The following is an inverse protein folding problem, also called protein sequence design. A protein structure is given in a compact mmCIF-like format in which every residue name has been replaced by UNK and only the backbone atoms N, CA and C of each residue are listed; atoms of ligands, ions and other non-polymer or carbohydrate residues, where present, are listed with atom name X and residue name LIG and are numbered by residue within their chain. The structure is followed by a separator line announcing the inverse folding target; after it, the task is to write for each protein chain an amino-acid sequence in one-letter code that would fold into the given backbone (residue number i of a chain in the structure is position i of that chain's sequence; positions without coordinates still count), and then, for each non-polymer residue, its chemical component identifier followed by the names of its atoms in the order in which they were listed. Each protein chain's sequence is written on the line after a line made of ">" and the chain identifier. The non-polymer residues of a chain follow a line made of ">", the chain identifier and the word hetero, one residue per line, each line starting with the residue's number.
data_IF_546567353518
#
_entry.id   IF_546567353518
#
_cell.length_a   1.000
_cell.length_b   1.000
_cell.length_c   1.000
_cell.angle_alpha   90.00
_cell.angle_beta   90.00
_cell.angle_gamma   90.00
#
_symmetry.space_group_name_H-M   'P 1'
#
loop_
_entity.id
_entity.type
_entity.pdbx_description
1 polymer ?
#
# COMPACT_ATOMS: atom_id res chain seq x y z
N UNK A 1 -52.87 -5.40 -44.04
CA UNK A 1 -51.80 -4.35 -43.68
C UNK A 1 -52.40 -3.78 -42.24
N UNK A 2 -51.56 -3.39 -41.02
CA UNK A 2 -51.86 -2.91 -40.28
C UNK A 2 -52.98 -3.19 -38.87
N UNK A 3 -53.03 -3.45 -37.68
CA UNK A 3 -52.55 -2.82 -36.96
C UNK A 3 -51.71 -4.23 -35.85
N UNK A 4 -50.48 -4.19 -35.41
CA UNK A 4 -49.64 -4.48 -34.28
C UNK A 4 -49.63 -3.02 -33.47
N UNK A 5 -50.49 -3.43 -32.48
CA UNK A 5 -49.86 -2.56 -31.28
C UNK A 5 -50.44 -2.88 -29.79
N UNK A 6 -49.55 -3.39 -29.01
CA UNK A 6 -49.60 -3.45 -27.55
C UNK A 6 -48.66 -4.52 -26.84
N UNK A 7 -47.67 -4.31 -27.43
CA UNK A 7 -45.89 -5.04 -26.57
C UNK A 7 -45.44 -4.53 -26.28
N UNK A 8 -45.18 -2.55 -25.13
CA UNK A 8 -44.32 -2.09 -25.47
C UNK A 8 -44.75 -1.16 -23.43
N UNK A 9 -44.81 -2.02 -23.51
CA UNK A 9 -45.00 -1.43 -21.64
C UNK A 9 -44.95 -2.32 -20.43
N UNK A 10 -43.12 -3.08 -20.60
CA UNK A 10 -42.66 -4.10 -19.65
C UNK A 10 -40.96 -4.13 -19.92
N UNK A 11 -40.38 -2.95 -20.20
CA UNK A 11 -38.74 -3.49 -19.98
C UNK A 11 -38.45 -1.95 -19.79
N UNK A 12 -38.75 -1.32 -18.90
CA UNK A 12 -37.88 0.05 -18.31
C UNK A 12 -38.17 -0.04 -17.03
N UNK A 13 -38.15 -1.10 -16.14
CA UNK A 13 -38.20 -0.88 -14.43
C UNK A 13 -36.70 -1.87 -13.84
N UNK A 14 -35.82 -2.08 -14.49
CA UNK A 14 -34.56 -3.01 -14.33
C UNK A 14 -33.63 -2.15 -14.39
N UNK A 15 -33.10 -1.64 -15.18
CA UNK A 15 -31.66 -1.30 -15.38
C UNK A 15 -31.34 -0.20 -14.78
N UNK A 16 -31.80 0.82 -14.29
CA UNK A 16 -31.19 1.80 -13.42
C UNK A 16 -30.72 1.28 -11.87
N UNK A 17 -31.45 0.11 -11.61
CA UNK A 17 -30.97 -0.73 -9.74
C UNK A 17 -29.35 -1.72 -10.16
N UNK A 18 -29.51 -2.10 -11.45
CA UNK A 18 -28.32 -2.93 -11.34
C UNK A 18 -26.94 -1.97 -11.38
N UNK A 19 -27.37 -0.60 -12.43
CA UNK A 19 -26.22 0.02 -12.71
C UNK A 19 -25.51 1.13 -11.04
N UNK A 20 -26.53 1.02 -10.46
CA UNK A 20 -26.46 1.90 -9.33
C UNK A 20 -25.51 0.95 -8.28
N UNK A 21 -26.13 0.07 -8.18
CA UNK A 21 -24.96 -1.56 -7.42
C UNK A 21 -23.48 -1.22 -7.85
N UNK A 22 -23.27 -1.52 -9.08
CA UNK A 22 -21.75 -0.99 -9.17
C UNK A 22 -20.85 0.21 -8.92
N UNK A 23 -21.69 0.54 -8.42
CA UNK A 23 -20.65 2.27 -8.08
C UNK A 23 -20.17 2.24 -6.84
N UNK A 24 -20.83 1.75 -5.94
CA UNK A 24 -20.31 1.71 -4.36
C UNK A 24 -19.21 1.01 -4.31
N UNK A 25 -18.11 1.59 -3.72
CA UNK A 25 -16.72 0.83 -3.71
C UNK A 25 -17.01 0.17 -2.55
N UNK A 26 -16.05 -1.37 -2.67
CA UNK A 26 -16.79 -2.17 -1.51
C UNK A 26 -15.21 -3.12 -2.11
N UNK A 27 -14.60 -3.56 -0.27
CA UNK A 27 -13.76 -4.50 -0.20
C UNK A 27 -13.92 -6.23 0.48
N UNK A 28 -13.22 -6.85 -0.26
CA UNK A 28 -13.43 -8.23 0.31
C UNK A 28 -12.23 -8.70 0.45
N UNK A 29 -11.37 -8.67 1.87
CA UNK A 29 -10.49 -9.65 1.84
C UNK A 29 -10.33 -11.04 1.59
N UNK A 30 -9.10 -11.72 1.31
CA UNK A 30 -9.45 -13.16 1.21
C UNK A 30 -8.58 -13.51 1.99
N UNK A 31 -9.14 -14.18 3.02
CA UNK A 31 -8.31 -14.91 3.63
C UNK A 31 -8.20 -16.66 3.31
N UNK A 32 -7.43 -17.87 4.11
CA UNK A 32 -7.27 -18.83 3.18
C UNK A 32 -6.80 -19.49 5.10
N UNK A 33 -7.62 -20.01 5.45
CA UNK A 33 -7.36 -21.26 7.07
C UNK A 33 -6.87 -22.22 6.12
N UNK A 34 -5.41 -22.76 6.50
CA UNK A 34 -4.55 -23.54 6.39
C UNK A 34 -4.71 -25.01 6.65
N UNK A 35 -6.03 -25.46 7.25
CA UNK A 35 -6.27 -26.80 7.83
C UNK A 35 -7.13 -27.82 7.72
N UNK A 36 -6.63 -28.93 7.99
CA UNK A 36 -7.09 -30.25 7.40
C UNK A 36 -8.47 -30.12 7.61
N UNK A 37 -9.17 -31.16 6.68
CA UNK A 37 -11.04 -31.20 6.50
C UNK A 37 -11.75 -31.52 7.88
N UNK A 38 -11.55 -31.99 8.75
CA UNK A 38 -11.86 -32.69 9.79
C UNK A 38 -11.79 -30.81 10.59
N UNK A 39 -10.95 -30.10 10.54
CA UNK A 39 -10.84 -28.81 11.23
C UNK A 39 -11.83 -27.81 10.56
N UNK A 40 -11.98 -27.98 9.41
CA UNK A 40 -13.03 -26.77 8.38
C UNK A 40 -13.91 -26.01 9.60
N UNK A 41 -14.98 -26.72 10.45
CA UNK A 41 -15.55 -26.22 11.21
C UNK A 41 -14.64 -24.65 12.44
N UNK A 42 -13.36 -24.89 12.31
CA UNK A 42 -12.60 -23.82 13.01
C UNK A 42 -13.16 -22.40 11.93
N UNK A 43 -12.72 -23.24 10.47
CA UNK A 43 -12.85 -21.60 9.37
C UNK A 43 -14.30 -20.98 9.29
N UNK A 44 -15.44 -21.83 9.64
CA UNK A 44 -16.64 -21.20 9.68
C UNK A 44 -17.13 -20.61 10.92
N UNK A 45 -16.58 -21.08 12.59
CA UNK A 45 -16.49 -20.44 13.09
C UNK A 45 -15.82 -19.08 13.34
N UNK A 46 -14.59 -19.09 13.00
CA UNK A 46 -13.78 -17.98 12.78
C UNK A 46 -14.34 -16.64 11.92
N UNK A 47 -14.89 -17.38 10.48
CA UNK A 47 -15.71 -16.68 9.67
C UNK A 47 -16.92 -15.85 10.40
N UNK A 48 -17.43 -16.11 11.74
CA UNK A 48 -18.51 -15.70 11.73
C UNK A 48 -18.05 -15.06 12.93
N UNK A 49 -17.62 -14.95 13.53
CA UNK A 49 -16.50 -14.03 15.01
C UNK A 49 -15.93 -12.84 14.17
N UNK A 50 -15.40 -12.82 12.76
CA UNK A 50 -14.68 -11.66 12.17
C UNK A 50 -15.83 -11.23 11.76
N UNK A 51 -17.21 -11.89 11.32
CA UNK A 51 -18.04 -10.94 10.74
C UNK A 51 -19.10 -10.06 11.50
N UNK A 52 -19.07 -10.54 12.73
CA UNK A 52 -19.56 -10.32 14.08
C UNK A 52 -18.51 -8.49 14.21
N UNK A 53 -17.36 -8.84 14.77
CA UNK A 53 -16.23 -8.06 14.94
C UNK A 53 -16.32 -6.73 13.96
N UNK A 54 -16.05 -7.35 12.62
CA UNK A 54 -16.36 -6.25 11.90
C UNK A 54 -17.78 -5.26 11.86
N UNK A 55 -18.88 -5.86 11.54
CA UNK A 55 -19.95 -5.81 11.73
C UNK A 55 -20.67 -4.31 12.89
N UNK A 56 -19.67 -4.44 13.84
CA UNK A 56 -19.50 -3.48 14.51
C UNK A 56 -18.73 -2.04 14.46
N UNK A 57 -17.93 -2.41 13.84
CA UNK A 57 -17.36 -1.33 13.17
C UNK A 57 -17.65 0.02 12.48
N UNK A 58 -17.92 1.24 12.57
CA UNK A 58 -18.76 2.15 12.31
C UNK A 58 -16.88 2.39 10.97
N UNK A 59 -17.18 1.68 9.94
CA UNK A 59 -16.86 1.89 8.76
C UNK A 59 -16.63 2.68 7.70
N UNK A 60 -16.08 3.50 7.11
CA UNK A 60 -16.41 4.49 5.72
C UNK A 60 -17.00 3.93 4.49
N UNK A 61 -16.61 2.18 4.46
CA UNK A 61 -17.09 1.74 3.22
C UNK A 61 -17.58 0.37 3.35
N UNK A 62 -18.31 -0.55 2.99
CA UNK A 62 -18.52 -1.70 2.93
C UNK A 62 -17.06 -2.63 2.85
N UNK A 63 -16.99 -3.18 3.78
CA UNK A 63 -15.85 -3.73 4.05
C UNK A 63 -16.23 -5.09 4.90
N UNK A 64 -16.08 -6.34 4.36
CA UNK A 64 -16.04 -7.52 4.36
C UNK A 64 -14.43 -8.64 4.41
N UNK A 65 -14.52 -9.82 4.83
CA UNK A 65 -13.37 -10.57 4.80
C UNK A 65 -13.98 -12.13 4.92
N UNK A 66 -13.56 -12.56 3.44
CA UNK A 66 -13.88 -14.20 3.07
C UNK A 66 -13.03 -14.53 3.64
N UNK A 67 -13.14 -16.47 4.24
CA UNK A 67 -12.13 -16.94 4.18
C UNK A 67 -12.40 -18.24 3.19
N UNK A 68 -11.46 -18.45 1.77
CA UNK A 68 -11.72 -18.70 0.59
C UNK A 68 -11.61 -20.35 0.85
N UNK A 69 -11.90 -21.35 -0.18
CA UNK A 69 -11.62 -22.93 -0.05
C UNK A 69 -10.50 -23.01 -0.92
N UNK A 70 -9.61 -22.40 -1.39
CA UNK A 70 -8.47 -22.12 -2.34
C UNK A 70 -7.92 -21.07 -2.36
N UNK A 71 -6.49 -20.81 -1.45
CA UNK A 71 -6.12 -19.84 -1.53
C UNK A 71 -5.59 -18.76 -2.96
N UNK A 72 -5.53 -17.58 -3.07
CA UNK A 72 -5.22 -16.96 -4.31
C UNK A 72 -3.69 -16.21 -3.89
N UNK A 73 -3.19 -15.98 -4.72
CA UNK A 73 -2.56 -14.70 -4.69
C UNK A 73 -2.20 -13.65 -3.70
N UNK A 74 -3.36 -13.15 -3.50
CA UNK A 74 -3.53 -12.24 -2.89
C UNK A 74 -4.50 -12.63 -1.27
N UNK A 75 -4.29 -13.63 -1.43
CA UNK A 75 -4.97 -14.19 0.20
C UNK A 75 -3.70 -13.95 1.20
N UNK A 76 -4.33 -13.88 2.41
CA UNK A 76 -3.81 -13.83 3.50
C UNK A 76 -4.11 -15.41 4.18
N UNK A 77 -2.96 -16.27 4.06
CA UNK A 77 -2.93 -17.49 4.72
C UNK A 77 -2.54 -17.67 6.12
N UNK A 78 -3.51 -18.16 6.86
CA UNK A 78 -3.49 -18.43 8.02
C UNK A 78 -3.07 -20.35 8.58
N UNK A 79 -1.54 -20.21 8.69
CA UNK A 79 -1.57 -21.87 9.07
C UNK A 79 -1.32 -22.35 10.57
N UNK A 80 -1.69 -23.36 11.10
CA UNK A 80 -2.25 -23.94 12.71
C UNK A 80 -0.50 -24.09 13.02
N UNK A 81 0.36 -23.92 14.40
CA UNK A 81 1.34 -24.24 14.23
C UNK A 81 1.25 -24.81 15.77
N UNK A 82 1.90 -25.89 16.09
CA UNK A 82 2.11 -26.39 17.88
C UNK A 82 2.95 -25.64 18.72
N UNK A 83 2.44 -25.15 20.06
CA UNK A 83 3.37 -24.89 21.08
C UNK A 83 3.09 -24.88 22.55
N UNK A 84 3.96 -24.72 23.28
CA UNK A 84 3.55 -24.57 24.77
C UNK A 84 2.85 -23.80 25.21
N UNK A 85 3.67 -22.58 24.47
CA UNK A 85 3.05 -21.21 24.74
C UNK A 85 1.74 -20.69 23.56
N UNK A 86 0.66 -20.24 23.57
CA UNK A 86 -0.29 -19.32 22.86
C UNK A 86 0.44 -17.86 22.04
N UNK A 87 0.76 -18.07 20.87
CA UNK A 87 1.64 -17.14 20.21
C UNK A 87 1.17 -17.28 18.56
N UNK A 88 1.43 -16.33 18.03
CA UNK A 88 1.70 -16.15 16.53
C UNK A 88 2.61 -15.56 16.20
N UNK A 89 2.80 -15.74 14.94
CA UNK A 89 4.22 -14.85 14.00
C UNK A 89 3.21 -14.77 12.67
N UNK A 90 3.63 -13.30 12.21
CA UNK A 90 3.62 -13.13 10.64
C UNK A 90 4.48 -12.78 10.23
N UNK A 91 4.57 -13.24 9.08
CA UNK A 91 5.96 -13.44 7.98
C UNK A 91 6.24 -12.38 7.51
N UNK A 92 7.51 -11.92 7.71
CA UNK A 92 7.93 -10.70 7.48
C UNK A 92 7.76 -10.63 5.84
N UNK A 93 8.47 -11.62 5.01
CA UNK A 93 8.54 -11.27 3.93
C UNK A 93 7.33 -12.15 3.22
N UNK A 94 6.32 -11.99 3.58
CA UNK A 94 4.53 -12.51 3.05
C UNK A 94 3.33 -12.16 3.73
N UNK A 95 2.66 -12.83 3.15
CA UNK A 95 1.15 -12.40 3.38
C UNK A 95 0.56 -13.69 4.16
N UNK A 96 1.57 -14.61 5.13
CA UNK A 96 1.30 -15.68 6.08
C UNK A 96 1.42 -15.25 7.83
N UNK A 97 0.70 -16.02 8.23
CA UNK A 97 0.67 -16.11 9.73
C UNK A 97 0.76 -17.76 10.03
N UNK A 98 1.36 -17.82 11.29
CA UNK A 98 1.28 -19.22 12.31
C UNK A 98 1.11 -18.77 13.20
N UNK A 99 -0.64 -19.50 13.44
CA UNK A 99 -1.22 -19.30 14.40
C UNK A 99 -1.11 -20.45 15.76
N UNK A 100 -0.22 -20.34 16.84
CA UNK A 100 0.15 -21.56 17.95
C UNK A 100 -0.61 -22.02 18.91
N UNK A 101 -1.43 -22.99 18.35
CA UNK A 101 -2.28 -23.72 19.27
C UNK A 101 -1.58 -24.12 20.34
N UNK A 102 -2.27 -24.43 21.37
CA UNK A 102 -1.77 -25.46 22.52
C UNK A 102 -3.25 -26.26 23.32
N UNK A 103 -3.19 -27.21 24.23
CA UNK A 103 -4.05 -28.21 24.73
C UNK A 103 -4.93 -27.16 25.25
N UNK A 104 -4.93 -26.24 25.63
CA UNK A 104 -5.45 -25.35 26.50
C UNK A 104 -6.92 -24.56 25.50
N UNK A 105 -5.98 -24.00 24.21
CA UNK A 105 -7.35 -23.37 23.63
C UNK A 105 -7.77 -24.73 22.65
N UNK A 106 -7.68 -25.44 22.65
CA UNK A 106 -8.22 -26.87 21.78
C UNK A 106 -9.48 -27.46 23.10
N UNK A 107 -9.07 -27.49 24.07
CA UNK A 107 -9.78 -28.09 25.51
C UNK A 107 -10.74 -26.89 25.96
N UNK A 108 -10.75 -25.46 25.97
CA UNK A 108 -11.58 -24.82 26.07
C UNK A 108 -12.29 -23.96 24.66
N UNK A 109 -11.91 -24.49 23.38
CA UNK A 109 -13.06 -24.52 22.15
C UNK A 109 -12.68 -23.54 21.62
N UNK A 110 -11.22 -22.18 21.96
CA UNK A 110 -10.96 -21.05 21.66
C UNK A 110 -10.40 -20.75 20.62
N UNK A 111 -9.74 -21.87 19.96
CA UNK A 111 -8.91 -21.75 18.60
C UNK A 111 -9.84 -20.77 18.06
N UNK A 112 -10.67 -20.90 17.27
CA UNK A 112 -11.98 -20.05 16.84
C UNK A 112 -11.41 -18.34 16.86
N UNK A 113 -11.31 -18.02 18.46
CA UNK A 113 -11.64 -16.46 19.09
C UNK A 113 -10.14 -15.91 19.00
N UNK A 114 -9.15 -16.92 19.02
CA UNK A 114 -7.85 -16.84 18.88
C UNK A 114 -7.42 -16.45 17.29
N UNK A 115 -7.90 -17.31 15.96
CA UNK A 115 -7.87 -16.65 14.69
C UNK A 115 -8.23 -15.60 14.91
N UNK A 116 -9.61 -15.09 15.52
CA UNK A 116 -9.93 -13.59 14.77
C UNK A 116 -9.62 -12.82 15.63
N UNK A 117 -8.95 -12.87 16.93
CA UNK A 117 -8.05 -12.04 17.55
C UNK A 117 -6.31 -11.95 16.33
N UNK A 118 -5.78 -12.51 15.75
CA UNK A 118 -4.38 -12.50 15.03
C UNK A 118 -5.32 -11.78 13.71
N UNK A 119 -6.40 -11.90 13.34
CA UNK A 119 -6.64 -11.40 12.21
C UNK A 119 -6.99 -10.50 12.34
N UNK A 120 -8.07 -10.00 13.04
CA UNK A 120 -8.63 -8.40 13.05
C UNK A 120 -7.51 -7.67 13.89
N UNK A 121 -6.76 -7.78 15.23
CA UNK A 121 -5.70 -7.18 15.72
C UNK A 121 -4.60 -7.06 15.57
N UNK A 122 -3.69 -7.89 14.44
CA UNK A 122 -2.49 -7.90 14.17
C UNK A 122 -2.42 -8.04 12.48
N UNK A 123 -3.35 -9.06 11.82
CA UNK A 123 -3.04 -8.64 10.47
C UNK A 123 -3.93 -7.30 10.10
N UNK A 124 -4.96 -7.44 10.24
CA UNK A 124 -6.84 -6.04 9.52
C UNK A 124 -6.49 -4.86 10.13
N UNK A 125 -5.58 -5.13 11.76
CA UNK A 125 -5.84 -3.58 12.65
C UNK A 125 -5.64 -2.51 11.63
N UNK A 126 -4.50 -1.98 11.04
CA UNK A 126 -4.10 -0.94 10.84
C UNK A 126 -5.36 -0.41 9.52
N UNK A 127 -5.88 -1.43 9.08
CA UNK A 127 -6.47 -0.79 7.74
C UNK A 127 -8.36 -0.86 8.25
N UNK A 128 -8.50 -1.38 9.27
CA UNK A 128 -9.95 -1.16 9.97
C UNK A 128 -9.93 0.39 10.12
N UNK A 129 -8.58 0.73 11.27
CA UNK A 129 -8.53 1.61 11.73
C UNK A 129 -8.88 2.62 10.27
N UNK A 130 -7.91 2.58 9.75
CA UNK A 130 -8.25 3.43 8.54
C UNK A 130 -9.25 3.67 7.56
N UNK A 131 -10.03 2.48 7.69
CA UNK A 131 -11.84 2.97 7.75
C UNK A 131 -12.12 3.19 8.35
N UNK A 132 -11.87 3.21 9.52
CA UNK A 132 -13.20 3.64 10.73
C UNK A 132 -12.84 5.47 10.26
N UNK A 133 -13.99 6.02 11.01
CA UNK A 133 -14.90 7.21 10.89
C UNK A 133 -14.06 8.28 11.68
N UNK A 134 -12.96 7.65 12.48
CA UNK A 134 -12.31 7.84 13.38
C UNK A 134 -10.87 8.61 12.82
N UNK A 135 -10.41 7.82 11.56
CA UNK A 135 -9.07 7.97 11.10
C UNK A 135 -9.29 9.57 10.39
N UNK A 136 -8.04 10.05 11.28
CA UNK A 136 -7.54 11.53 10.77
C UNK A 136 -6.50 11.02 9.46
N UNK A 137 -6.83 11.46 8.10
CA UNK A 137 -6.06 11.54 7.05
C UNK A 137 -4.93 12.26 7.61
N UNK A 138 -3.90 11.92 8.10
CA UNK A 138 -2.41 12.67 8.38
C UNK A 138 -2.28 12.77 6.86
N UNK A 139 -2.28 13.91 6.20
CA UNK A 139 -1.69 13.99 5.10
C UNK A 139 -0.17 13.91 5.26
N UNK A 140 0.50 12.96 6.12
CA UNK A 140 1.88 12.84 5.76
C UNK A 140 2.00 11.82 5.37
N UNK A 141 2.52 12.16 3.81
CA UNK A 141 2.83 11.34 2.86
C UNK A 141 2.77 11.61 1.35
N UNK A 142 3.68 11.33 0.55
CA UNK A 142 3.77 11.99 -0.93
C UNK A 142 2.23 11.73 -1.72
N UNK A 143 2.47 12.95 -2.67
CA UNK A 143 1.12 12.37 -3.24
C UNK A 143 1.60 11.47 -4.42
N UNK A 144 0.94 10.17 -4.52
CA UNK A 144 0.97 8.86 -5.06
C UNK A 144 0.68 9.17 -6.63
N UNK A 145 1.53 8.60 -7.63
CA UNK A 145 0.93 8.62 -8.83
C UNK A 145 1.64 7.51 -9.65
N UNK A 146 0.83 7.19 -10.51
CA UNK A 146 1.32 5.92 -11.45
C UNK A 146 2.94 5.98 -11.66
N UNK A 147 3.62 6.83 -11.84
CA UNK A 147 5.17 7.05 -11.91
C UNK A 147 5.65 8.37 -11.20
N UNK A 148 6.30 7.88 -10.16
CA UNK A 148 7.30 8.48 -9.36
C UNK A 148 8.64 8.70 -9.72
N UNK A 149 9.56 10.11 -9.89
CA UNK A 149 10.47 10.51 -9.94
C UNK A 149 10.99 10.27 -8.58
N UNK A 150 12.50 9.53 -7.92
CA UNK A 150 12.78 9.70 -7.30
C UNK A 150 14.41 10.03 -7.02
N UNK A 151 15.20 10.82 -7.12
CA UNK A 151 16.27 10.98 -7.18
C UNK A 151 17.13 10.36 -5.66
N UNK A 152 17.94 9.59 -5.30
CA UNK A 152 18.92 9.09 -4.07
C UNK A 152 20.19 10.22 -4.83
N UNK A 153 20.60 11.13 -3.69
CA UNK A 153 22.32 12.01 -3.62
C UNK A 153 22.87 11.57 -2.30
N UNK A 154 23.90 10.63 -2.96
CA UNK A 154 24.54 10.51 -2.11
C UNK A 154 25.66 11.31 -1.36
N UNK A 155 26.30 12.12 -0.78
CA UNK A 155 27.02 13.62 -0.24
C UNK A 155 27.98 12.73 0.93
N UNK A 156 29.28 12.79 0.47
CA UNK A 156 30.20 12.59 1.45
C UNK A 156 31.63 13.38 1.69
N UNK A 157 32.17 13.72 2.72
CA UNK A 157 33.15 14.36 2.47
C UNK A 157 34.76 13.51 2.75
N UNK A 158 34.46 12.03 2.90
CA UNK A 158 35.24 10.92 3.74
C UNK A 158 36.40 10.55 2.17
N UNK A 159 37.06 10.66 1.90
CA UNK A 159 37.99 10.24 0.84
C UNK A 159 37.91 9.04 0.72
N UNK A 160 37.35 7.83 1.14
CA UNK A 160 37.17 6.77 1.46
C UNK A 160 35.98 5.93 0.94
N UNK A 161 34.84 6.14 0.18
CA UNK A 161 33.96 5.88 -0.22
C UNK A 161 34.29 4.78 -1.64
N UNK A 162 34.20 3.48 -0.76
CA UNK A 162 34.07 2.17 -1.78
C UNK A 162 32.53 1.71 -1.83
N UNK A 163 32.14 2.96 -2.32
CA UNK A 163 29.96 2.63 -2.30
C UNK A 163 30.22 1.49 -3.46
N UNK A 164 29.48 0.52 -3.71
CA UNK A 164 29.43 -0.79 -4.29
C UNK A 164 28.13 -0.20 -4.58
N UNK A 165 27.72 -0.04 -6.15
CA UNK A 165 26.27 0.41 -6.50
C UNK A 165 25.43 -1.03 -6.71
N UNK A 166 26.33 -2.06 -7.14
CA UNK A 166 25.75 -3.45 -7.03
C UNK A 166 24.87 -3.65 -5.57
N UNK A 167 25.57 -3.34 -4.50
CA UNK A 167 24.87 -3.66 -3.18
C UNK A 167 23.72 -3.23 -2.76
N UNK A 168 23.89 -1.82 -3.56
CA UNK A 168 22.79 -1.30 -3.20
C UNK A 168 21.59 -1.67 -4.24
N UNK A 169 21.77 -2.34 -5.43
CA UNK A 169 20.84 -2.98 -6.59
C UNK A 169 20.06 -4.44 -5.84
N UNK A 170 21.26 -5.01 -5.02
CA UNK A 170 20.99 -6.57 -4.63
C UNK A 170 19.92 -6.14 -3.63
N UNK A 171 20.37 -5.58 -2.29
CA UNK A 171 20.02 -5.35 -1.19
C UNK A 171 18.28 -4.25 -1.50
N UNK A 172 18.25 -3.39 -2.27
CA UNK A 172 17.23 -2.76 -2.20
C UNK A 172 16.21 -2.89 -3.16
N UNK A 173 16.18 -3.24 -4.57
CA UNK A 173 15.72 -4.10 -5.66
C UNK A 173 14.54 -4.92 -5.01
N UNK A 174 14.78 -5.48 -3.77
CA UNK A 174 14.00 -6.77 -3.62
C UNK A 174 12.66 -5.62 -3.16
N UNK A 175 12.67 -4.54 -2.00
CA UNK A 175 11.97 -3.72 -1.86
C UNK A 175 11.16 -2.84 -3.06
N UNK A 176 12.06 -2.32 -3.88
CA UNK A 176 11.56 -2.00 -4.93
C UNK A 176 10.24 -2.66 -5.75
N UNK A 177 10.92 -3.57 -6.14
CA UNK A 177 9.98 -4.56 -6.85
C UNK A 177 8.69 -5.02 -5.90
N UNK A 178 8.51 -4.77 -4.76
CA UNK A 178 7.30 -4.81 -3.95
C UNK A 178 6.57 -3.42 -3.90
N UNK A 179 7.42 -2.25 -3.77
CA UNK A 179 7.05 -0.87 -4.19
C UNK A 179 6.11 -0.74 -5.52
N UNK A 180 6.76 -1.16 -6.52
CA UNK A 180 5.99 -0.83 -8.21
C UNK A 180 4.46 -1.71 -8.14
N UNK A 181 3.98 -2.53 -6.98
CA UNK A 181 2.53 -2.72 -6.67
C UNK A 181 1.98 -1.58 -6.83
N UNK A 182 1.99 -0.42 -5.93
CA UNK A 182 1.86 0.64 -5.96
C UNK A 182 2.06 1.81 -6.48
N UNK A 183 3.36 1.84 -7.16
CA UNK A 183 3.89 2.79 -8.16
C UNK A 183 5.19 2.62 -8.84
N UNK A 184 5.10 2.50 -9.99
CA UNK A 184 6.36 2.89 -10.77
C UNK A 184 7.34 3.84 -10.07
N UNK A 185 8.43 3.08 -9.73
CA UNK A 185 9.64 3.76 -8.90
C UNK A 185 10.63 4.48 -9.96
N UNK A 186 10.73 5.47 -11.10
CA UNK A 186 12.22 5.20 -11.56
C UNK A 186 13.00 6.50 -10.82
N UNK A 187 14.39 5.32 -10.35
CA UNK A 187 15.51 5.56 -9.23
C UNK A 187 16.39 6.21 -10.08
N UNK A 188 16.80 7.63 -9.99
CA UNK A 188 17.59 8.10 -10.02
C UNK A 188 19.12 8.27 -9.25
N UNK A 189 20.29 7.65 -8.94
CA UNK A 189 21.26 7.74 -7.73
C UNK A 189 22.40 8.64 -8.45
N UNK A 190 22.80 9.41 -7.82
CA UNK A 190 23.90 10.36 -8.01
C UNK A 190 25.03 10.45 -6.72
N UNK A 191 26.28 10.51 -6.55
CA UNK A 191 27.54 10.46 -5.79
C UNK A 191 27.88 12.33 -5.92
N UNK A 192 27.76 12.70 -4.86
CA UNK A 192 28.32 14.00 -4.42
C UNK A 192 29.28 13.98 -3.48
N UNK A 193 30.80 14.52 -3.95
CA UNK A 193 31.80 14.83 -3.03
C UNK A 193 31.76 15.95 -2.62
N UNK A 194 31.58 16.19 -1.28
CA UNK A 194 31.49 17.84 -0.58
C UNK A 194 32.92 18.28 -0.34
N UNK A 195 33.30 19.16 -0.28
CA UNK A 195 34.64 19.76 0.54
C UNK A 195 34.27 20.05 1.59
N UNK A 196 34.03 19.75 3.12
CA UNK A 196 34.09 20.85 4.24
C UNK A 196 32.59 20.31 4.50
N UNK A 197 32.09 19.94 5.68
CA UNK A 197 30.81 19.16 6.21
C UNK A 197 30.79 20.46 7.14
N UNK A 198 31.58 21.02 7.74
CA UNK A 198 31.95 21.71 8.78
C UNK A 198 30.16 22.74 9.13
N UNK A 199 29.61 22.61 8.26
CA UNK A 199 28.19 23.54 8.23
C UNK A 199 27.16 22.56 7.40
N UNK A 200 27.12 21.73 7.74
CA UNK A 200 25.51 20.66 6.79
C UNK A 200 25.04 21.71 7.13
N UNK A 201 23.77 22.34 6.02
CA UNK A 201 22.83 22.96 5.88
C UNK A 201 21.54 22.63 5.46
N UNK A 202 20.64 22.46 6.12
CA UNK A 202 19.20 21.14 5.37
C UNK A 202 18.76 22.41 3.98
N UNK A 203 18.59 23.69 4.42
CA UNK A 203 18.03 24.43 3.98
C UNK A 203 18.99 25.23 2.72
N UNK A 204 19.92 25.16 2.61
CA UNK A 204 21.05 24.74 1.45
C UNK A 204 20.85 23.40 0.27
N UNK A 205 20.56 22.56 0.46
CA UNK A 205 19.99 21.62 -0.31
C UNK A 205 18.92 22.00 -1.49
N UNK A 206 19.49 21.73 -2.70
CA UNK A 206 19.14 21.76 -4.15
C UNK A 206 17.68 20.81 -4.40
N UNK A 207 16.89 20.67 -3.15
CA UNK A 207 15.27 20.35 -3.86
C UNK A 207 14.90 20.47 -5.38
N UNK A 208 14.89 19.65 -5.57
CA UNK A 208 13.88 19.52 -7.15
C UNK A 208 12.45 19.07 -6.44
N UNK A 209 11.78 20.02 -7.33
CA UNK A 209 10.26 20.08 -7.05
C UNK A 209 9.94 19.32 -8.05
N UNK A 210 10.27 18.80 -8.52
CA UNK A 210 9.62 17.35 -9.62
C UNK A 210 10.02 15.97 -9.23
N UNK A 211 10.54 15.82 -8.85
CA UNK A 211 11.09 14.37 -7.74
C UNK A 211 11.03 14.88 -6.64
N UNK A 212 11.12 13.30 -5.94
CA UNK A 212 11.12 12.81 -4.52
C UNK A 212 12.73 12.91 -4.21
N UNK A 213 12.89 13.41 -3.32
CA UNK A 213 14.29 14.20 -3.11
C UNK A 213 14.65 13.37 -1.64
N UNK A 214 16.04 11.87 -1.81
CA UNK A 214 16.62 11.26 -0.90
C UNK A 214 17.89 11.75 -0.70
N UNK A 215 17.99 12.22 0.38
CA UNK A 215 19.60 12.73 1.00
C UNK A 215 20.17 11.86 1.73
N UNK A 216 21.34 10.95 1.30
CA UNK A 216 22.21 10.91 2.52
C UNK A 216 23.48 11.16 2.65
N UNK A 217 23.46 11.73 3.57
CA UNK A 217 24.88 11.89 4.02
C UNK A 217 25.41 11.61 5.37
N UNK A 218 26.69 11.42 4.70
CA UNK A 218 27.73 9.94 5.41
C UNK A 218 29.15 11.12 5.62
N UNK A 219 29.21 11.76 6.95
CA UNK A 219 30.22 12.37 7.35
C UNK A 219 31.02 11.95 8.80
N UNK A 220 32.39 12.55 9.23
CA UNK A 220 33.33 11.70 9.77
C UNK A 220 32.65 12.75 11.36
N UNK A 221 31.99 13.85 11.18
CA UNK A 221 31.03 14.78 12.21
C UNK A 221 30.31 14.21 12.91
N UNK A 222 29.92 14.41 14.84
CA UNK A 222 28.51 13.74 15.06
C UNK A 222 27.43 14.58 14.60
N UNK A 223 27.09 15.21 13.95
CA UNK A 223 26.46 16.01 13.52
C UNK A 223 24.85 15.36 13.12
N UNK A 224 24.12 15.26 14.08
CA UNK A 224 22.71 14.46 14.10
C UNK A 224 21.70 15.63 13.51
N UNK A 225 21.74 15.13 12.04
CA UNK A 225 20.96 15.65 11.33
C UNK A 225 19.36 14.94 11.49
N UNK A 226 18.86 15.68 12.22
CA UNK A 226 17.11 15.25 12.38
C UNK A 226 17.17 14.61 10.57
N UNK A 227 16.04 13.71 10.10
CA UNK A 227 15.62 13.12 9.58
C UNK A 227 14.16 13.70 9.12
N UNK A 228 14.81 15.14 8.34
CA UNK A 228 13.54 15.85 7.72
C UNK A 228 12.55 15.06 6.51
N UNK A 229 11.21 14.54 6.90
CA UNK A 229 10.50 14.04 5.97
C UNK A 229 9.64 15.59 6.14
N UNK A 230 9.93 15.86 4.34
CA UNK A 230 8.79 16.74 3.94
C UNK A 230 7.99 15.98 3.38
N UNK A 231 6.62 16.14 4.11
CA UNK A 231 5.85 15.21 3.57
C UNK A 231 5.78 14.93 2.19
N UNK A 232 6.05 15.84 1.15
CA UNK A 232 5.88 15.60 -0.11
C UNK A 232 6.93 15.58 -1.27
N UNK A 233 7.97 15.25 -0.61
CA UNK A 233 9.28 16.05 -1.12
C UNK A 233 10.65 15.00 -1.25
N UNK A 234 10.46 14.30 -0.01
CA UNK A 234 11.63 13.40 0.57
C UNK A 234 12.48 13.43 1.87
N UNK A 235 13.34 12.89 2.14
CA UNK A 235 13.95 12.62 2.99
C UNK A 235 15.48 12.87 3.39
N UNK A 236 15.99 13.64 4.64
CA UNK A 236 17.86 13.88 4.78
C UNK A 236 17.95 12.55 5.50
N UNK A 237 19.13 11.68 5.71
CA UNK A 237 19.87 10.73 6.38
C UNK A 237 20.92 11.13 6.41
N UNK A 238 21.52 10.92 8.13
CA UNK A 238 22.64 11.53 7.96
C UNK A 238 23.46 10.31 8.69
N UNK A 239 24.41 9.81 8.36
CA UNK A 239 25.22 8.44 9.33
C UNK A 239 26.56 9.02 9.39
N UNK A 240 27.38 9.22 10.34
CA UNK A 240 28.74 9.39 10.42
C UNK A 240 29.51 8.06 10.50
N UNK A 241 30.67 8.22 9.79
CA UNK A 241 31.69 7.23 9.62
C UNK A 241 33.01 7.86 9.81
N UNK A 242 33.72 6.62 10.35
CA UNK A 242 34.95 6.81 11.54
C UNK A 242 35.97 6.18 10.46
N UNK A 243 35.27 5.43 9.75
CA UNK A 243 36.49 4.27 8.73
C UNK A 243 35.83 4.31 7.89
N UNK A 244 36.50 3.51 6.40
CA UNK A 244 36.19 3.08 4.94
C UNK A 244 34.91 2.14 5.65
N UNK A 245 33.79 3.23 4.22
CA UNK A 245 32.82 2.23 4.49
C UNK A 245 32.86 0.67 4.31
N UNK A 246 32.46 -0.39 5.64
CA UNK A 246 32.32 -1.49 5.14
C UNK A 246 30.96 -1.60 3.98
N UNK A 247 30.74 -3.47 3.87
CA UNK A 247 29.89 -3.89 2.73
C UNK A 247 28.59 -3.51 3.52
N UNK A 248 28.87 -3.96 5.18
CA UNK A 248 27.47 -4.17 6.32
C UNK A 248 27.12 -2.82 6.82
N UNK A 249 28.05 -1.81 6.54
CA UNK A 249 27.84 -0.30 6.91
C UNK A 249 26.80 0.20 6.15
N UNK A 250 26.75 -0.31 4.13
CA UNK A 250 26.37 0.13 3.55
C UNK A 250 24.63 -0.34 3.38
N UNK A 251 24.54 -1.90 3.69
CA UNK A 251 23.48 -2.48 3.90
C UNK A 251 23.02 -1.55 5.00
N UNK A 252 23.29 -1.35 6.06
CA UNK A 252 22.37 -0.88 7.01
C UNK A 252 21.67 0.93 6.82
N UNK A 253 22.91 1.56 5.81
CA UNK A 253 22.25 2.58 4.73
C UNK A 253 21.08 2.60 4.35
N UNK A 254 21.50 1.39 3.31
CA UNK A 254 20.58 0.87 2.45
C UNK A 254 18.94 0.85 2.84
N UNK A 255 19.06 -0.03 4.40
CA UNK A 255 17.56 -0.54 4.95
C UNK A 255 17.33 0.48 5.14
N UNK A 256 17.60 1.75 6.22
CA UNK A 256 17.62 2.77 6.21
C UNK A 256 16.90 3.63 5.71
N UNK A 257 17.30 3.94 4.42
CA UNK A 257 16.73 4.96 3.11
C UNK A 257 15.73 3.71 2.86
N UNK A 258 15.54 2.78 2.46
CA UNK A 258 14.25 1.71 2.49
C UNK A 258 12.93 2.21 3.61
N UNK A 259 13.55 2.10 5.03
CA UNK A 259 12.46 2.63 5.77
C UNK A 259 11.80 4.14 5.18
N UNK A 260 13.04 4.94 4.92
CA UNK A 260 12.42 6.44 4.74
C UNK A 260 11.66 6.87 3.46
N UNK A 261 11.82 5.94 2.71
CA UNK A 261 11.20 5.72 1.20
C UNK A 261 9.57 5.03 1.57
N UNK A 262 9.31 4.28 2.56
CA UNK A 262 8.02 3.68 2.66
C UNK A 262 7.48 4.87 3.17
N UNK A 263 8.16 4.99 4.83
CA UNK A 263 7.56 6.48 5.26
C UNK A 263 7.31 7.57 4.47
N UNK A 264 7.86 8.34 3.63
CA UNK A 264 7.80 8.90 2.58
C UNK A 264 6.15 9.04 1.67
N UNK A 265 6.16 7.93 1.57
CA UNK A 265 5.10 6.85 0.66
C UNK A 265 3.54 7.10 1.55
N UNK A 266 3.82 7.43 3.12
CA UNK A 266 2.78 7.21 3.73
C UNK A 266 2.49 5.94 4.63
N UNK A 267 3.22 4.74 3.73
CA UNK A 267 3.44 3.68 5.19
C UNK A 267 2.93 3.74 6.57
N UNK A 268 1.99 3.57 6.89
CA UNK A 268 1.62 3.68 8.54
C UNK A 268 2.51 3.03 9.28
N UNK A 269 2.32 3.19 10.79
CA UNK A 269 3.12 3.05 11.78
C UNK A 269 2.66 2.24 12.82
N UNK A 270 1.66 0.90 12.24
CA UNK A 270 0.64 0.01 12.90
C UNK A 270 0.90 -1.28 12.75
N UNK A 271 1.00 -2.24 13.28
CA UNK A 271 0.66 -3.57 13.07
C UNK A 271 -0.41 -3.71 12.04
N UNK A 272 0.25 -4.82 11.20
CA UNK A 272 0.90 -5.44 11.13
C UNK A 272 2.33 -5.23 10.87
N UNK A 273 3.98 -5.86 11.59
CA UNK A 273 5.19 -4.90 11.49
C UNK A 273 5.43 -5.41 9.75
N UNK A 274 4.93 -6.16 8.98
CA UNK A 274 4.98 -6.75 7.54
C UNK A 274 5.05 -5.84 6.51
N UNK A 275 6.18 -5.27 5.99
CA UNK A 275 5.87 -4.55 5.11
C UNK A 275 5.14 -4.71 3.75
N UNK A 276 4.94 -5.95 3.58
CA UNK A 276 4.08 -6.60 2.59
C UNK A 276 2.91 -6.07 3.11
N UNK A 277 2.29 -6.56 4.13
CA UNK A 277 0.94 -6.73 4.61
C UNK A 277 0.72 -4.89 4.19
N UNK A 278 1.23 -4.06 4.57
CA UNK A 278 1.25 -3.04 5.11
C UNK A 278 1.26 -2.03 3.52
N UNK A 279 1.80 -2.42 2.50
CA UNK A 279 1.69 -2.14 1.02
C UNK A 279 0.30 -2.22 0.33
N UNK A 280 -0.23 -4.10 0.94
CA UNK A 280 -1.28 -4.11 0.31
C UNK A 280 -2.71 -3.36 0.70
N UNK A 281 -2.86 -2.84 2.14
CA UNK A 281 -3.15 -1.77 2.59
C UNK A 281 -3.08 -0.56 1.70
N UNK A 282 -1.50 -0.32 1.54
CA UNK A 282 -2.01 1.16 0.42
C UNK A 282 -2.26 0.89 -0.66
N UNK A 283 -2.12 -0.11 -1.55
CA UNK A 283 -2.87 -0.70 -2.74
C UNK A 283 -3.75 -0.16 -2.77
N UNK A 284 -4.76 -0.78 -1.67
CA UNK A 284 -6.34 -0.88 -1.45
C UNK A 284 -6.68 0.65 -1.26
N UNK A 285 -5.79 1.36 -0.24
CA UNK A 285 -6.26 2.80 -0.38
C UNK A 285 -6.33 3.96 -1.09
N UNK A 286 -4.74 3.58 -2.28
CA UNK A 286 -4.75 4.10 -3.23
C UNK A 286 -5.77 4.08 -4.30
N UNK A 287 -6.56 2.76 -4.41
CA UNK A 287 -7.09 2.44 -5.13
C UNK A 287 -8.37 2.58 -4.82
N UNK A 288 -8.76 3.26 -3.58
CA UNK A 288 -10.05 3.91 -3.33
C UNK A 288 -9.81 5.59 -3.77
N UNK A 289 -8.81 5.75 -3.50
CA UNK A 289 -8.54 7.44 -3.87
C UNK A 289 -8.48 7.44 -5.42
N UNK A 290 -8.17 6.79 -6.16
CA UNK A 290 -8.32 6.82 -7.30
C UNK A 290 -10.35 6.48 -7.58
N UNK A 291 -10.62 5.35 -7.21
CA UNK A 291 -12.45 4.93 -7.46
C UNK A 291 -12.72 6.21 -7.57
N UNK A 292 -12.75 7.08 -6.09
CA UNK A 292 -13.50 8.28 -5.89
C UNK A 292 -13.46 9.43 -6.83
N UNK A 293 -12.24 9.50 -7.68
CA UNK A 293 -12.24 10.30 -8.54
C UNK A 293 -12.37 10.07 -9.61
N UNK A 294 -12.35 8.78 -10.50
CA UNK A 294 -13.03 8.08 -11.37
C UNK A 294 -14.58 8.75 -11.66
N UNK A 295 -14.89 8.98 -12.86
CA UNK A 295 -16.12 9.49 -13.61
C UNK A 295 -16.85 7.72 -13.62
N UNK A 296 -18.50 8.24 -13.42
CA UNK A 296 -19.31 6.89 -13.22
C UNK A 296 -18.91 5.63 -14.08
N UNK A 297 -19.11 5.84 -15.55
CA UNK A 297 -18.70 5.10 -16.75
C UNK A 297 -17.30 4.16 -16.51
N UNK A 298 -16.48 4.51 -15.51
CA UNK A 298 -14.94 3.53 -15.72
C UNK A 298 -14.70 3.01 -14.50
N UNK A 299 -16.39 2.96 -13.89
CA UNK A 299 -15.98 2.33 -11.74
C UNK A 299 -16.34 1.25 -11.98
N UNK A 300 -17.20 0.31 -13.05
CA UNK A 300 -17.38 -0.83 -12.98
C UNK A 300 -16.24 -1.66 -13.45
N UNK A 301 -15.12 -1.65 -14.76
CA UNK A 301 -14.22 -2.76 -15.02
C UNK A 301 -13.36 -2.91 -13.79
N UNK A 302 -13.23 -1.41 -12.28
CA UNK A 302 -12.14 -1.65 -11.73
C UNK A 302 -12.71 -1.76 -10.58
N UNK A 303 -14.16 -2.53 -10.32
CA UNK A 303 -15.07 -2.92 -9.19
C UNK A 303 -14.55 -4.08 -9.79
N UNK A 304 -14.88 -5.02 -10.85
CA UNK A 304 -15.22 -6.44 -11.61
C UNK A 304 -13.30 -6.76 -10.83
N UNK A 305 -12.38 -6.21 -11.19
CA UNK A 305 -11.09 -6.65 -10.71
C UNK A 305 -11.29 -6.79 -9.21
N UNK A 306 -11.55 -5.82 -8.90
CA UNK A 306 -11.68 -5.74 -7.11
C UNK A 306 -12.01 -6.95 -6.73
N UNK A 307 -13.41 -7.31 -7.16
CA UNK A 307 -13.90 -8.42 -6.86
C UNK A 307 -13.71 -10.23 -7.25
N UNK A 308 -12.29 -10.05 -7.84
CA UNK A 308 -11.47 -11.13 -8.58
C UNK A 308 -10.34 -11.40 -7.42
N UNK A 309 -9.93 -9.84 -6.54
CA UNK A 309 -9.00 -10.37 -5.36
C UNK A 309 -7.67 -9.63 -6.00
N UNK A 310 -7.80 -9.18 -7.62
CA UNK A 310 -6.91 -8.70 -8.43
C UNK A 310 -6.47 -7.13 -8.35
N UNK A 311 -5.65 -6.40 -7.00
CA UNK A 311 -6.06 -5.78 -6.47
C UNK A 311 -4.80 -4.82 -7.52
N UNK A 312 -3.97 -5.34 -7.67
CA UNK A 312 -2.51 -4.81 -8.64
C UNK A 312 -2.88 -4.26 -9.85
N UNK A 313 -4.04 -5.12 -10.78
CA UNK A 313 -4.41 -4.94 -12.22
C UNK A 313 -5.84 -3.76 -11.76
N UNK A 314 -6.39 -3.56 -10.76
CA UNK A 314 -7.26 -2.86 -10.25
C UNK A 314 -6.83 -1.54 -10.23
N UNK A 315 -5.60 -1.22 -9.07
CA UNK A 315 -4.82 -0.18 -9.29
C UNK A 315 -4.66 0.31 -10.94
N UNK A 316 -3.74 -0.02 -11.36
CA UNK A 316 -2.83 0.13 -12.68
C UNK A 316 -4.13 0.36 -13.64
N UNK A 317 -5.18 -0.28 -13.64
CA UNK A 317 -6.34 0.40 -14.79
C UNK A 317 -7.01 1.51 -13.95
N UNK A 318 -7.17 1.36 -13.03
CA UNK A 318 -7.79 2.74 -12.59
C UNK A 318 -6.83 4.14 -12.06
N UNK A 319 -5.58 4.14 -13.07
CA UNK A 319 -4.71 5.02 -12.79
C UNK A 319 -4.49 5.69 -14.24
N UNK A 320 -4.82 3.96 -15.71
CA UNK A 320 -5.11 4.44 -16.68
C UNK A 320 -6.27 5.29 -17.23
N UNK A 321 -7.20 4.77 -16.66
CA UNK A 321 -8.72 5.31 -16.68
C UNK A 321 -8.71 7.30 -16.40
N UNK A 322 -7.99 7.42 -14.80
CA UNK A 322 -7.60 8.78 -14.42
C UNK A 322 -6.69 9.60 -15.58
N UNK A 323 -5.56 8.94 -16.01
CA UNK A 323 -5.17 10.09 -17.65
C UNK A 323 -6.04 10.24 -18.38
N UNK A 324 -7.26 9.19 -18.78
CA UNK A 324 -7.84 9.45 -20.14
C UNK A 324 -8.79 10.52 -19.63
N UNK A 325 -9.41 10.66 -18.60
CA UNK A 325 -10.11 11.56 -18.17
C UNK A 325 -9.79 12.99 -18.09
N UNK A 326 -8.50 12.98 -17.55
CA UNK A 326 -7.74 14.34 -17.28
C UNK A 326 -7.23 15.01 -18.30
N UNK A 327 -6.94 14.22 -19.44
CA UNK A 327 -6.61 14.10 -20.77
C UNK A 327 -7.76 15.24 -21.73
N UNK A 328 -8.87 14.34 -21.83
CA UNK A 328 -10.32 14.62 -21.87
C UNK A 328 -10.86 16.03 -21.74
N UNK A 329 -10.57 16.04 -20.53
CA UNK A 329 -11.04 17.70 -19.88
C UNK A 329 -10.16 18.79 -20.09
N UNK A 330 -8.72 18.70 -21.28
CA UNK A 330 -7.70 19.26 -20.99
C UNK A 330 -8.53 19.62 -22.59
N UNK A 331 -8.36 18.51 -23.52
CA UNK A 331 -8.90 18.87 -25.09
C UNK A 331 -10.60 19.41 -25.21
N UNK A 332 -11.23 19.67 -23.92
CA UNK A 332 -12.38 20.49 -24.20
C UNK A 332 -12.23 21.56 -23.80
N UNK A 333 -11.56 22.17 -23.05
CA UNK A 333 -10.98 23.57 -22.44
C UNK A 333 -10.44 24.11 -23.80
N UNK A 334 -9.72 23.42 -23.71
CA UNK A 334 -8.82 24.14 -25.53
C UNK A 334 -9.77 24.55 -26.81
N UNK A 335 -11.03 23.44 -26.83
CA UNK A 335 -11.72 24.04 -27.69
C UNK A 335 -12.32 25.18 -27.66
N UNK A 336 -13.03 24.62 -26.28
CA UNK A 336 -14.07 25.92 -25.93
C UNK A 336 -13.64 27.45 -25.60
N UNK A 337 -11.98 27.37 -25.51
CA UNK A 337 -11.27 28.61 -25.29
C UNK A 337 -10.97 29.24 -26.73
N UNK A 338 -11.13 28.47 -27.92
CA UNK A 338 -10.93 28.96 -29.59
C UNK A 338 -12.18 28.79 -30.13
N UNK A 339 -13.16 28.69 -29.34
CA UNK A 339 -14.69 28.93 -30.60
C UNK A 339 -15.12 30.48 -29.88
N UNK A 340 -14.47 30.99 -28.34
CA UNK A 340 -14.80 32.19 -28.32
C UNK A 340 -13.98 33.39 -28.90
N UNK A 341 -13.40 32.97 -29.90
CA UNK A 341 -12.92 34.35 -30.48
C UNK A 341 -13.23 34.61 -31.65
N UNK A 342 -14.23 33.97 -32.21
CA UNK A 342 -15.07 34.15 -33.69
C UNK A 342 -16.38 33.99 -33.72
N UNK A 343 -16.75 35.37 -33.19
CA UNK A 343 -17.86 36.42 -33.11
C UNK A 343 -17.76 37.84 -33.35
#
# INVERSE_FOLDING_TARGET
>A
MHLIFNSLLFTFSLLPITILAHTTFHLDIPLFLDVPPSLSFLTTKAQLLINEYISELNLSIPYTVTFLETPTPSSYVIRLGFSDHESFFIDPQGRSALVFQTDALIIHGEMAVFIKDVVVRHILDCELNMWSQNFVNDGVGAVLDRNMNVMIRVMSDVRFLNWEQSLFEDVFDPLLYEVERLTTLKVDFEMEKVDGFIEFNIDKLKWDHERLMFYVVLTQDDDEIPSIVVPQKGAVLSRRILHPLTQMDQIEVIETLAGQILKVFGLPQCEPKSPFIRLDFMVRRQLYKNFISLQQEYKAPVLELIDDYDFDSALQLSWDLLKITNTANITLHDRTSHDNNNE
#
